data_IF_264023314993
#
_entry.id   IF_264023314993
#
_cell.length_a   1.000
_cell.length_b   1.000
_cell.length_c   1.000
_cell.angle_alpha   90.00
_cell.angle_beta   90.00
_cell.angle_gamma   90.00
#
_symmetry.space_group_name_H-M   'P 1'
#
loop_
_entity.id
_entity.type
_entity.pdbx_description
1 polymer ?
#
# COMPACT_ATOMS: atom_id res chain seq x y z
N UNK A 1 -12.12 6.22 4.99
CA UNK A 1 -13.56 5.26 5.04
C UNK A 1 -14.42 5.23 6.02
N UNK A 2 -15.43 5.34 6.12
CA UNK A 2 -16.02 5.67 7.41
C UNK A 2 -16.47 7.13 7.82
N UNK A 3 -16.33 8.25 6.56
CA UNK A 3 -16.54 9.60 7.07
C UNK A 3 -17.66 10.24 5.53
N UNK A 4 -18.13 11.60 5.59
CA UNK A 4 -18.42 12.10 4.55
C UNK A 4 -17.51 12.51 3.33
N UNK A 5 -16.22 12.11 3.76
CA UNK A 5 -15.37 12.31 2.56
C UNK A 5 -15.83 12.06 1.16
N UNK A 6 -15.47 12.71 0.39
CA UNK A 6 -15.24 12.59 -1.39
C UNK A 6 -13.95 13.32 -2.38
N UNK A 7 -13.34 12.08 -2.81
CA UNK A 7 -13.19 12.67 -4.00
C UNK A 7 -13.05 13.28 -5.00
N UNK A 8 -12.67 14.17 -5.80
CA UNK A 8 -12.94 14.17 -7.33
C UNK A 8 -12.21 14.21 -8.55
N UNK A 9 -12.99 13.25 -9.35
CA UNK A 9 -11.69 12.69 -10.53
C UNK A 9 -12.61 13.43 -11.92
N UNK A 10 -12.09 14.12 -12.41
CA UNK A 10 -12.80 14.69 -13.79
C UNK A 10 -14.05 15.12 -13.34
N UNK A 11 -14.14 15.77 -12.42
CA UNK A 11 -15.30 16.26 -12.47
C UNK A 11 -16.66 15.51 -11.76
N UNK A 12 -16.35 14.06 -11.42
CA UNK A 12 -17.62 13.01 -10.84
C UNK A 12 -16.27 12.74 -9.42
N UNK A 13 -17.78 13.26 -8.15
CA UNK A 13 -17.12 12.89 -6.87
C UNK A 13 -17.39 11.31 -6.60
N UNK A 14 -16.31 10.81 -6.17
CA UNK A 14 -16.27 9.66 -5.73
C UNK A 14 -16.41 9.13 -3.79
N UNK A 15 -16.74 8.73 -3.40
CA UNK A 15 -16.87 8.02 -2.19
C UNK A 15 -15.61 7.29 -1.68
N UNK A 16 -14.89 6.79 -0.69
CA UNK A 16 -13.84 5.80 -0.59
C UNK A 16 -14.23 4.62 -0.89
N UNK A 17 -15.19 3.89 -0.24
CA UNK A 17 -16.26 2.76 -0.58
C UNK A 17 -16.29 2.57 -2.26
N UNK A 18 -16.61 3.75 -2.78
CA UNK A 18 -16.34 3.57 -4.46
C UNK A 18 -14.93 3.31 -4.76
N UNK A 19 -14.02 4.03 -4.73
CA UNK A 19 -12.55 4.08 -4.78
C UNK A 19 -12.62 2.63 -4.00
N UNK A 20 -12.86 1.79 -3.44
CA UNK A 20 -11.92 0.75 -2.76
C UNK A 20 -13.08 -0.48 -3.52
N UNK A 21 -13.99 -0.39 -4.01
CA UNK A 21 -15.00 -1.38 -4.69
C UNK A 21 -14.19 -1.40 -6.58
N UNK A 22 -13.91 -0.22 -6.75
CA UNK A 22 -12.94 -0.88 -7.85
C UNK A 22 -11.59 -1.66 -7.71
N UNK A 23 -10.68 -1.33 -6.74
CA UNK A 23 -10.02 -2.29 -6.61
C UNK A 23 -10.78 -4.01 -6.09
N UNK A 24 -11.36 -4.00 -5.47
CA UNK A 24 -12.35 -5.21 -5.41
C UNK A 24 -12.84 -5.81 -6.17
N UNK A 25 -13.42 -5.22 -7.29
CA UNK A 25 -13.58 -5.61 -8.51
C UNK A 25 -12.42 -6.13 -9.44
N UNK A 26 -11.29 -5.31 -9.54
CA UNK A 26 -10.16 -6.00 -9.93
C UNK A 26 -9.86 -7.44 -9.37
N UNK A 27 -9.80 -7.34 -8.26
CA UNK A 27 -9.52 -8.40 -7.19
C UNK A 27 -9.89 -9.47 -7.61
N UNK A 28 -11.52 -9.45 -7.45
CA UNK A 28 -12.44 -10.35 -7.98
C UNK A 28 -11.98 -10.91 -9.65
N UNK A 29 -12.01 -9.91 -10.56
CA UNK A 29 -11.90 -10.43 -11.88
C UNK A 29 -10.53 -11.07 -12.04
N UNK A 30 -9.40 -11.06 -11.40
CA UNK A 30 -8.20 -11.77 -11.23
C UNK A 30 -8.59 -12.90 -10.81
N UNK A 31 -8.94 -13.10 -9.71
CA UNK A 31 -9.53 -14.39 -8.69
C UNK A 31 -10.35 -15.26 -9.61
N UNK A 32 -11.34 -14.70 -10.04
CA UNK A 32 -12.19 -15.57 -11.24
C UNK A 32 -11.38 -16.28 -12.24
N UNK A 33 -10.63 -15.05 -13.37
CA UNK A 33 -9.76 -15.58 -14.45
C UNK A 33 -8.60 -16.70 -13.84
N UNK A 34 -8.53 -16.45 -13.11
CA UNK A 34 -7.62 -17.54 -11.72
C UNK A 34 -8.36 -19.39 -11.74
N UNK A 35 -9.54 -19.16 -11.18
CA UNK A 35 -10.60 -20.00 -11.16
C UNK A 35 -11.15 -20.69 -11.89
N UNK A 36 -11.13 -19.64 -13.01
CA UNK A 36 -12.28 -20.41 -14.27
C UNK A 36 -13.81 -20.71 -14.14
N UNK A 37 -14.10 -19.76 -12.42
CA UNK A 37 -15.55 -19.48 -11.97
C UNK A 37 -15.95 -18.38 -11.41
N UNK A 38 -17.08 -18.30 -11.26
CA UNK A 38 -17.66 -16.54 -10.43
C UNK A 38 -17.39 -16.67 -9.12
N UNK A 39 -16.47 -15.46 -8.81
CA UNK A 39 -15.99 -15.45 -6.98
C UNK A 39 -17.37 -14.24 -6.33
N UNK A 40 -18.20 -14.85 -6.22
CA UNK A 40 -19.70 -14.04 -5.35
C UNK A 40 -18.91 -13.88 -3.96
N UNK A 41 -18.29 -14.25 -3.01
CA UNK A 41 -18.38 -14.24 -1.23
C UNK A 41 -17.35 -14.37 -1.11
N UNK A 42 -16.97 -13.35 -0.51
CA UNK A 42 -15.24 -12.97 -0.02
C UNK A 42 -15.37 -12.38 1.82
N UNK A 43 -14.35 -12.76 2.11
CA UNK A 43 -13.80 -12.13 3.58
C UNK A 43 -12.78 -11.57 3.42
N UNK A 44 -13.20 -10.09 3.70
CA UNK A 44 -12.39 -8.57 3.98
C UNK A 44 -11.35 -8.49 5.10
N UNK A 45 -10.31 -8.12 5.04
CA UNK A 45 -9.27 -7.92 6.49
C UNK A 45 -9.55 -6.61 6.53
N UNK A 46 -9.02 -5.98 7.42
CA UNK A 46 -9.30 -4.54 7.84
C UNK A 46 -8.44 -4.59 9.57
N UNK A 47 -7.78 -3.27 9.72
CA UNK A 47 -6.98 -2.90 10.75
C UNK A 47 -7.75 -3.19 12.30
N UNK A 48 -7.10 -4.08 13.10
CA UNK A 48 -7.79 -4.21 14.69
C UNK A 48 -8.26 -3.08 15.09
N UNK A 49 -7.95 -2.04 14.71
CA UNK A 49 -8.50 -0.51 15.35
C UNK A 49 -9.75 0.09 14.28
N UNK A 50 -10.20 -0.44 13.50
CA UNK A 50 -11.46 0.22 12.82
C UNK A 50 -12.37 0.19 13.69
N UNK A 51 -13.12 1.46 13.88
CA UNK A 51 -14.35 1.50 14.23
C UNK A 51 -15.34 0.83 13.55
N UNK A 52 -16.74 0.96 13.87
CA UNK A 52 -18.06 0.08 13.30
C UNK A 52 -18.08 0.92 12.17
N UNK A 53 -18.29 1.91 12.20
CA UNK A 53 -18.48 3.30 10.50
C UNK A 53 -17.16 2.35 9.47
N UNK A 54 -15.92 2.59 10.12
CA UNK A 54 -14.78 1.73 9.05
C UNK A 54 -15.53 0.26 8.59
N UNK A 55 -15.62 -0.08 9.37
CA UNK A 55 -15.85 -1.52 9.42
C UNK A 55 -17.39 -1.69 8.41
N UNK A 56 -18.10 -1.02 8.51
CA UNK A 56 -19.55 -1.24 7.66
C UNK A 56 -19.14 -0.24 6.35
N UNK A 57 -18.06 0.47 6.22
CA UNK A 57 -17.38 1.42 4.76
C UNK A 57 -17.01 0.26 4.09
N UNK A 58 -16.03 -0.58 4.74
CA UNK A 58 -15.08 -1.38 3.89
C UNK A 58 -16.40 -2.72 3.29
N UNK A 59 -17.66 -3.12 4.24
CA UNK A 59 -18.42 -3.75 4.15
C UNK A 59 -19.15 -3.47 2.74
N UNK A 60 -19.36 -2.38 2.96
CA UNK A 60 -20.24 -1.61 1.73
C UNK A 60 -19.39 -1.80 0.09
N UNK A 61 -17.93 -1.71 0.22
CA UNK A 61 -17.00 -1.45 -0.42
C UNK A 61 -17.21 -2.82 -1.33
N UNK A 62 -16.93 -4.32 -0.69
CA UNK A 62 -17.24 -5.20 -0.85
C UNK A 62 -18.59 -5.16 -1.93
N UNK A 63 -19.93 -4.78 -0.99
CA UNK A 63 -21.59 -4.97 -1.92
C UNK A 63 -20.96 -4.34 -3.16
N UNK A 64 -20.43 -3.14 -3.05
CA UNK A 64 -20.69 -2.48 -4.18
C UNK A 64 -19.93 -3.19 -5.41
N UNK A 65 -18.44 -3.59 -5.14
CA UNK A 65 -18.10 -4.81 -5.82
C UNK A 65 -18.59 -5.95 -6.55
N UNK A 66 -19.48 -6.15 -6.14
CA UNK A 66 -20.70 -6.96 -6.39
C UNK A 66 -19.84 -9.23 -5.35
N UNK A 67 -19.78 -8.56 -4.24
CA UNK A 67 -19.13 -9.53 -3.69
C UNK A 67 -20.21 -9.64 -2.29
N UNK A 68 -20.64 -10.99 -2.06
CA UNK A 68 -21.24 -11.14 -0.70
C UNK A 68 -19.77 -11.32 0.55
N UNK A 69 -20.08 -10.35 1.38
CA UNK A 69 -18.89 -9.97 2.33
C UNK A 69 -19.46 -11.02 3.71
N UNK A 70 -18.61 -12.41 3.53
CA UNK A 70 -19.44 -12.94 4.78
C UNK A 70 -18.81 -12.59 6.31
N UNK A 71 -17.59 -12.46 6.13
CA UNK A 71 -17.13 -11.44 7.51
C UNK A 71 -16.09 -10.51 7.00
N UNK A 72 -16.41 -9.98 7.98
CA UNK A 72 -14.39 -8.38 8.43
C UNK A 72 -13.62 -9.63 9.32
N UNK A 73 -12.35 -9.37 9.03
CA UNK A 73 -11.53 -9.93 10.18
C UNK A 73 -10.58 -9.46 10.10
N UNK A 74 -10.04 -9.19 11.19
CA UNK A 74 -8.84 -8.01 11.35
C UNK A 74 -7.61 -8.63 10.63
N UNK A 75 -6.52 -7.84 10.40
CA UNK A 75 -5.55 -7.82 9.78
C UNK A 75 -4.77 -8.59 10.68
N UNK A 76 -4.28 -8.46 12.06
CA UNK A 76 -3.29 -9.06 13.03
C UNK A 76 -4.20 -11.01 13.16
N UNK A 77 -5.67 -11.10 12.98
CA UNK A 77 -6.04 -12.06 13.31
C UNK A 77 -5.82 -12.96 12.35
N UNK A 78 -5.95 -12.48 10.92
CA UNK A 78 -5.56 -13.08 9.90
C UNK A 78 -4.19 -13.70 9.67
N UNK A 79 -3.44 -12.50 9.74
CA UNK A 79 -1.82 -13.08 10.29
C UNK A 79 -1.52 -14.12 11.09
N UNK A 80 -2.23 -13.80 12.39
CA UNK A 80 -2.08 -15.01 13.19
C UNK A 80 -2.51 -16.60 12.88
N UNK A 81 -3.91 -16.11 12.20
CA UNK A 81 -4.97 -17.55 11.89
C UNK A 81 -3.82 -18.18 10.80
N UNK A 82 -3.23 -17.61 9.68
CA UNK A 82 -2.32 -18.23 8.83
C UNK A 82 -1.20 -18.66 9.24
N UNK A 83 -0.72 -18.64 10.31
CA UNK A 83 0.72 -18.89 11.41
C UNK A 83 0.45 -19.75 11.68
N UNK A 84 -1.21 -20.18 12.66
CA UNK A 84 -1.18 -21.09 13.83
C UNK A 84 -2.20 -21.92 12.83
N UNK A 85 -2.61 -22.21 11.68
CA UNK A 85 -3.37 -23.27 11.02
C UNK A 85 -2.82 -24.30 11.38
N UNK A 86 -1.54 -25.19 11.49
CA UNK A 86 -1.05 -26.17 11.88
C UNK A 86 -0.91 -26.17 13.33
N UNK A 87 -0.84 -25.33 14.20
CA UNK A 87 -0.09 -25.38 15.57
C UNK A 87 -1.12 -25.58 16.61
N UNK A 88 -2.53 -26.03 16.88
CA UNK A 88 -3.64 -26.23 17.31
C UNK A 88 -3.35 -26.25 19.10
N UNK A 89 -2.19 -27.23 19.38
CA UNK A 89 -2.43 -27.98 20.39
C UNK A 89 -1.74 -27.34 21.59
N UNK A 90 -1.18 -26.02 21.33
CA UNK A 90 -0.14 -24.95 22.64
C UNK A 90 -1.15 -23.89 22.59
N UNK A 91 -1.39 -23.68 24.22
CA UNK A 91 -1.75 -21.80 24.65
C UNK A 91 -0.38 -21.42 23.85
N UNK A 92 -0.60 -19.95 23.23
CA UNK A 92 0.53 -19.48 22.72
C UNK A 92 0.20 -17.75 22.63
N UNK A 93 1.13 -16.91 23.17
CA UNK A 93 1.44 -15.61 23.09
C UNK A 93 1.66 -15.08 21.96
N UNK A 94 1.58 -14.62 20.98
CA UNK A 94 1.97 -13.92 19.27
C UNK A 94 1.58 -12.46 19.59
N UNK A 95 3.03 -11.94 18.88
CA UNK A 95 3.19 -10.80 18.58
C UNK A 95 3.28 -10.52 16.63
N UNK A 96 1.80 -10.32 16.34
CA UNK A 96 2.04 -9.63 15.15
C UNK A 96 2.74 -8.07 14.96
N UNK A 97 3.78 -8.07 13.87
CA UNK A 97 4.11 -6.63 13.89
C UNK A 97 4.10 -6.21 12.31
N UNK A 98 3.56 -5.34 12.19
CA UNK A 98 2.55 -5.39 10.42
C UNK A 98 3.35 -4.06 10.26
N UNK A 99 3.80 -3.77 9.28
CA UNK A 99 4.37 -2.38 8.77
C UNK A 99 4.10 -2.56 7.66
N UNK A 100 3.19 -1.89 7.19
CA UNK A 100 3.09 -1.65 5.28
C UNK A 100 3.18 -0.29 4.60
N UNK A 101 2.25 -0.15 4.09
CA UNK A 101 2.89 1.28 3.20
C UNK A 101 2.80 2.62 4.02
N UNK A 102 1.52 2.71 4.57
CA UNK A 102 1.19 4.00 5.25
C UNK A 102 0.66 3.75 6.93
N UNK A 103 0.68 2.59 7.32
CA UNK A 103 0.81 2.58 9.02
C UNK A 103 1.38 1.24 9.23
N UNK A 104 1.84 1.26 10.65
CA UNK A 104 2.48 0.66 11.75
C UNK A 104 1.64 -0.12 12.61
N UNK A 105 1.79 -1.34 12.80
CA UNK A 105 0.55 -1.91 13.89
C UNK A 105 1.02 -2.97 14.19
N UNK A 106 1.07 -3.09 15.59
CA UNK A 106 1.27 -4.32 16.67
C UNK A 106 0.33 -4.92 17.35
N UNK A 107 0.16 -5.90 17.65
CA UNK A 107 -0.44 -6.79 18.10
C UNK A 107 -0.43 -8.20 19.00
N UNK A 108 -0.49 -8.47 20.18
CA UNK A 108 -0.39 -8.96 20.86
C UNK A 108 -1.84 -9.97 20.95
N UNK A 109 -1.89 -11.70 20.62
CA UNK A 109 -2.76 -12.25 20.36
C UNK A 109 -2.61 -13.32 21.44
N UNK A 110 -3.29 -13.82 22.20
CA UNK A 110 -3.71 -15.43 22.58
C UNK A 110 -4.06 -16.22 21.75
N UNK A 111 -3.45 -17.42 21.62
CA UNK A 111 -4.13 -18.73 20.98
C UNK A 111 -4.95 -19.42 22.32
N UNK A 112 -6.22 -19.45 22.37
CA UNK A 112 -6.21 -20.32 23.60
C UNK A 112 -7.58 -21.66 23.26
N UNK A 113 -7.93 -22.53 22.98
CA UNK A 113 -8.54 -23.78 22.30
C UNK A 113 -8.78 -23.60 20.56
N UNK A 114 -7.72 -22.97 19.99
CA UNK A 114 -8.22 -22.85 18.29
C UNK A 114 -8.43 -21.48 18.21
N UNK A 115 -9.22 -20.67 19.05
CA UNK A 115 -9.30 -19.14 18.92
C UNK A 115 -7.84 -18.44 19.27
N UNK A 116 -8.16 -17.67 18.39
CA UNK A 116 -7.29 -16.41 18.18
C UNK A 116 -7.93 -14.94 19.63
N UNK A 117 -7.62 -14.64 20.47
CA UNK A 117 -7.88 -12.94 21.07
C UNK A 117 -7.21 -12.46 20.94
N UNK A 118 -7.39 -11.20 20.37
CA UNK A 118 -6.29 -9.67 20.79
C UNK A 118 -6.27 -9.32 22.04
N UNK A 119 -5.41 -9.34 22.58
CA UNK A 119 -5.10 -9.12 23.75
C UNK A 119 -5.08 -7.77 23.85
N UNK A 120 -4.15 -6.81 23.01
CA UNK A 120 -3.85 -5.51 22.85
C UNK A 120 -3.50 -5.16 21.53
N UNK A 121 -3.33 -3.98 21.39
CA UNK A 121 -3.24 -3.28 19.79
C UNK A 121 -2.50 -1.88 19.83
N UNK A 122 -1.86 -1.60 19.29
CA UNK A 122 -1.00 -0.67 19.27
C UNK A 122 -0.33 -0.20 17.94
N UNK A 123 -0.01 1.42 17.81
CA UNK A 123 0.63 1.41 16.55
C UNK A 123 0.35 3.15 15.74
N UNK A 124 1.06 3.38 14.81
CA UNK A 124 1.18 4.61 13.85
C UNK A 124 0.17 4.72 12.48
N UNK A 125 -0.60 5.44 12.57
CA UNK A 125 -1.59 5.63 11.21
C UNK A 125 -0.78 6.51 10.49
N UNK A 126 0.52 6.84 10.59
CA UNK A 126 1.43 8.02 9.67
C UNK A 126 2.98 7.55 9.73
N UNK A 127 2.64 6.31 9.79
CA UNK A 127 4.46 5.32 9.81
C UNK A 127 4.17 4.48 8.87
N UNK A 128 4.67 4.30 7.87
CA UNK A 128 5.11 2.82 6.84
C UNK A 128 6.33 3.19 5.52
N UNK A 129 6.12 2.28 4.55
CA UNK A 129 7.27 1.98 3.74
C UNK A 129 6.94 3.54 3.42
N UNK A 130 6.21 4.47 2.82
CA UNK A 130 6.03 5.80 2.42
C UNK A 130 7.29 6.21 2.84
N UNK A 131 7.39 6.39 4.37
CA UNK A 131 8.41 7.20 4.75
C UNK A 131 9.67 7.20 4.59
N UNK A 132 9.80 5.70 4.29
CA UNK A 132 10.94 5.31 3.80
C UNK A 132 11.37 5.86 2.24
N UNK A 133 10.51 5.66 1.48
CA UNK A 133 10.21 6.24 0.32
C UNK A 133 10.47 7.52 -0.03
N UNK A 134 9.65 8.48 0.60
CA UNK A 134 9.59 9.66 0.89
C UNK A 134 11.63 10.20 1.36
N UNK A 135 11.90 9.18 2.25
CA UNK A 135 12.99 9.87 3.08
C UNK A 135 14.32 9.77 1.33
N UNK A 136 14.59 8.54 1.15
CA UNK A 136 15.25 8.31 -0.18
C UNK A 136 15.06 9.36 -1.18
N UNK A 137 13.36 9.42 -1.55
CA UNK A 137 13.36 10.59 -2.72
C UNK A 137 13.66 11.97 -2.37
N UNK A 138 13.77 12.33 -0.83
CA UNK A 138 14.65 13.94 -0.41
C UNK A 138 16.11 13.55 -0.47
N UNK A 139 16.43 12.50 -0.28
CA UNK A 139 18.15 12.21 -0.66
C UNK A 139 18.18 12.82 -2.16
N UNK A 140 17.89 11.71 -3.11
CA UNK A 140 18.10 12.18 -4.37
C UNK A 140 17.27 13.24 -4.57
N UNK A 141 16.69 14.10 -4.25
CA UNK A 141 16.28 15.55 -4.48
C UNK A 141 17.46 16.64 -4.27
N UNK A 142 18.15 16.39 -2.71
CA UNK A 142 19.56 16.96 -2.19
C UNK A 142 20.27 16.73 -3.04
N UNK A 143 20.76 15.82 -3.45
CA UNK A 143 22.01 15.50 -4.02
C UNK A 143 21.61 15.76 -5.38
N UNK A 144 20.68 15.81 -5.86
CA UNK A 144 20.90 16.33 -7.48
C UNK A 144 20.38 18.13 -7.40
N UNK A 145 20.17 18.17 -6.63
CA UNK A 145 20.37 19.99 -6.80
C UNK A 145 21.80 20.38 -6.44
N UNK A 146 22.45 19.69 -5.46
CA UNK A 146 24.27 20.13 -4.90
C UNK A 146 24.60 19.98 -6.00
N UNK A 147 24.38 18.53 -7.32
CA UNK A 147 25.58 18.32 -7.83
C UNK A 147 24.87 18.93 -9.52
N UNK A 148 23.42 19.94 -9.76
CA UNK A 148 23.06 20.25 -10.54
C UNK A 148 22.90 21.92 -10.47
N UNK A 149 22.54 21.84 -9.73
CA UNK A 149 21.76 23.73 -9.25
C UNK A 149 20.26 23.72 -9.23
N UNK A 150 19.41 22.10 -9.54
CA UNK A 150 18.31 22.45 -10.09
C UNK A 150 17.28 21.74 -9.11
N UNK A 151 16.22 22.35 -8.84
CA UNK A 151 15.20 21.57 -7.64
C UNK A 151 14.29 20.90 -8.25
N UNK A 152 13.67 19.66 -8.13
CA UNK A 152 12.96 18.53 -8.91
C UNK A 152 11.54 18.80 -8.15
N UNK A 153 11.85 19.47 -6.72
CA UNK A 153 10.95 18.91 -5.95
C UNK A 153 9.38 20.16 -6.54
N UNK A 154 9.56 20.76 -7.23
CA UNK A 154 8.75 21.84 -8.03
C UNK A 154 7.88 21.28 -8.93
N UNK A 155 8.47 20.22 -9.69
CA UNK A 155 8.36 19.30 -10.81
C UNK A 155 7.40 18.09 -10.35
N UNK A 156 6.15 18.42 -10.37
CA UNK A 156 5.18 17.21 -10.15
C UNK A 156 5.21 16.01 -10.85
N UNK A 157 5.76 16.30 -11.97
CA UNK A 157 6.00 14.91 -13.14
C UNK A 157 7.77 14.02 -12.73
N UNK A 158 8.45 15.05 -12.03
CA UNK A 158 9.70 14.64 -12.32
C UNK A 158 9.76 14.18 -10.85
N UNK A 159 9.13 14.25 -9.45
CA UNK A 159 8.80 14.11 -8.15
C UNK A 159 8.24 12.52 -8.48
N UNK A 160 7.06 12.48 -8.93
CA UNK A 160 6.35 11.16 -9.33
C UNK A 160 7.30 10.36 -9.61
N UNK A 161 8.46 10.32 -10.58
CA UNK A 161 9.22 9.04 -11.17
C UNK A 161 10.33 9.14 -9.89
N UNK A 162 10.70 10.11 -9.49
CA UNK A 162 11.44 9.87 -8.05
C UNK A 162 11.12 8.94 -7.06
N UNK A 163 9.89 8.93 -7.02
CA UNK A 163 9.01 8.64 -5.88
C UNK A 163 9.44 6.86 -6.14
N UNK A 164 8.68 6.82 -7.62
CA UNK A 164 8.77 5.39 -8.01
C UNK A 164 10.14 4.34 -7.96
N UNK A 165 11.11 5.70 -8.33
CA UNK A 165 12.51 4.83 -8.53
C UNK A 165 13.23 4.53 -6.82
N UNK A 166 12.91 5.73 -5.70
CA UNK A 166 12.91 5.66 -5.09
C UNK A 166 12.75 4.39 -4.38
N UNK A 167 11.10 3.86 -4.07
CA UNK A 167 10.44 2.60 -4.00
C UNK A 167 10.88 1.35 -4.31
N UNK A 168 11.46 1.67 -5.72
CA UNK A 168 12.22 0.33 -6.74
C UNK A 168 13.89 0.72 -5.87
N UNK A 169 14.63 1.21 -5.11
CA UNK A 169 15.57 1.36 -5.00
C UNK A 169 15.47 1.03 -2.99
N UNK A 170 14.71 1.16 -2.27
CA UNK A 170 14.16 0.45 -1.22
C UNK A 170 14.36 -0.93 -1.16
N UNK A 171 13.32 -1.09 -1.81
CA UNK A 171 12.74 -2.91 -2.18
C UNK A 171 14.49 -3.59 -2.78
N UNK A 172 15.08 -3.04 -3.99
CA UNK A 172 16.42 -4.05 -4.38
C UNK A 172 17.04 -3.43 -3.33
N UNK A 173 17.31 -2.78 -2.06
CA UNK A 173 18.53 -2.58 -0.99
C UNK A 173 17.74 -3.69 0.32
N UNK A 174 16.43 -4.42 0.37
CA UNK A 174 15.94 -5.18 1.28
C UNK A 174 16.87 -6.54 0.58
N UNK A 175 17.58 -6.85 -0.30
CA UNK A 175 18.31 -8.29 -0.87
C UNK A 175 19.87 -7.81 -1.05
N UNK A 176 20.26 -6.13 -2.06
CA UNK A 176 21.32 -6.14 -2.15
C UNK A 176 22.10 -5.06 -1.21
N UNK A 177 23.27 -5.17 -1.26
CA UNK A 177 24.19 -3.61 -0.15
C UNK A 177 24.16 -2.79 -1.47
N UNK A 178 23.54 -2.48 -2.71
CA UNK A 178 23.95 -1.42 -3.18
C UNK A 178 22.80 -1.30 -4.15
N UNK A 179 22.19 -0.36 -4.65
CA UNK A 179 21.53 -0.54 -6.14
C UNK A 179 21.81 0.97 -6.87
N UNK A 180 21.49 0.83 -7.90
CA UNK A 180 21.69 2.00 -9.14
C UNK A 180 20.60 2.77 -9.36
N UNK A 181 20.01 4.15 -9.41
CA UNK A 181 18.88 4.64 -9.14
C UNK A 181 19.27 5.11 -10.94
N UNK A 182 18.45 5.14 -12.08
CA UNK A 182 18.82 5.50 -13.49
C UNK A 182 17.44 6.34 -13.48
N UNK A 183 17.22 7.85 -13.70
CA UNK A 183 16.32 8.61 -13.76
C UNK A 183 16.40 8.99 -15.67
N UNK A 184 16.05 8.00 -16.63
CA UNK A 184 16.57 8.66 -17.75
C UNK A 184 15.04 9.73 -18.65
N UNK A 185 15.30 10.60 -18.67
CA UNK A 185 14.21 11.94 -19.50
C UNK A 185 13.96 12.17 -17.91
N UNK A 186 14.31 12.87 -17.21
CA UNK A 186 13.62 13.40 -16.14
C UNK A 186 13.03 14.72 -16.25
N UNK A 187 13.73 15.49 -17.29
CA UNK A 187 12.86 16.57 -18.04
C UNK A 187 12.23 16.66 -19.84
N UNK A 188 11.02 16.55 -19.79
CA UNK A 188 10.79 16.79 -21.02
C UNK A 188 11.52 18.05 -21.46
N UNK A 189 12.27 18.46 -22.38
CA UNK A 189 13.44 20.17 -22.27
C UNK A 189 14.25 20.98 -21.65
N UNK A 190 15.13 19.76 -21.72
CA UNK A 190 16.23 20.33 -21.81
C UNK A 190 16.81 20.52 -23.49
N UNK A 191 16.21 22.09 -24.16
CA UNK A 191 16.36 22.26 -25.17
C UNK A 191 17.37 21.29 -25.52
N UNK A 192 17.97 20.00 -26.12
CA UNK A 192 19.33 19.63 -26.51
C UNK A 192 19.32 20.68 -27.82
N UNK A 193 19.89 22.05 -27.93
CA UNK A 193 20.30 22.62 -29.24
C UNK A 193 20.81 22.05 -29.65
N UNK A 194 20.39 21.29 -30.80
CA UNK A 194 20.55 20.12 -32.03
C UNK A 194 21.77 21.27 -32.45
N UNK A 195 23.05 20.59 -31.84
CA UNK A 195 24.48 21.09 -32.25
C UNK A 195 24.52 19.80 -33.75
N UNK A 196 24.11 20.09 -35.06
CA UNK A 196 24.72 19.04 -36.29
C UNK A 196 25.99 19.60 -36.06
N UNK A 197 26.73 17.87 -35.63
CA UNK A 197 28.31 18.40 -35.81
C UNK A 197 28.19 18.00 -37.54
N UNK A 198 27.96 18.61 -38.63
CA UNK A 198 29.14 18.46 -39.93
C UNK A 198 30.86 18.41 -39.72
N UNK A 199 30.85 17.33 -40.33
CA UNK A 199 32.38 16.78 -40.58
C UNK A 199 32.33 17.09 -41.77
N UNK A 200 33.16 18.05 -42.04
CA UNK A 200 34.49 18.13 -43.67
C UNK A 200 35.63 16.84 -43.20
#
# INVERSE_FOLDING_TARGET
MGEKYTVDVDGKKYTPQEISAKILQYLKSYAEGYLGETVNKAVITVPAYFTDAQRQATKDAGRIAGLEVERIINEPTAAALSYGIDKKEQERTVMVFDLGGGTFDVSILELDDGMFKVVSTSGDNHLGGDDFDNAIANYIVEEFKKANGIDLSQDKMAMQRVKEESEKAKKDLSTTQQTHISMLHLFPLMKVDHYTLIWI
#
